data_IF_461644938464
#
_entry.id   IF_461644938464
#
_cell.length_a   1.000
_cell.length_b   1.000
_cell.length_c   1.000
_cell.angle_alpha   90.00
_cell.angle_beta   90.00
_cell.angle_gamma   90.00
#
_symmetry.space_group_name_H-M   'P 1'
#
loop_
_entity.id
_entity.type
_entity.pdbx_description
1 polymer ?
#
# COMPACT_ATOMS: atom_id res chain seq x y z
N UNK A 1 -28.58 78.34 -1.11
CA UNK A 1 -29.49 77.71 0.15
C UNK A 1 -29.32 76.57 0.68
N UNK A 2 -28.83 76.71 1.84
CA UNK A 2 -28.86 74.84 2.87
C UNK A 2 -28.07 73.45 2.82
N UNK A 3 -27.24 73.33 3.04
CA UNK A 3 -26.02 72.45 3.84
C UNK A 3 -27.01 71.51 4.09
N UNK A 4 -25.86 70.56 4.03
CA UNK A 4 -25.95 69.17 5.03
C UNK A 4 -26.47 67.65 4.84
N UNK A 5 -25.17 66.69 4.68
CA UNK A 5 -25.78 65.51 5.67
C UNK A 5 -25.25 64.23 4.97
N UNK A 6 -24.48 63.62 5.83
CA UNK A 6 -23.75 62.89 5.48
C UNK A 6 -24.33 61.13 5.68
N UNK A 7 -24.49 60.32 4.66
CA UNK A 7 -24.15 58.68 5.43
C UNK A 7 -23.22 57.97 4.36
N UNK A 8 -22.11 57.50 5.01
CA UNK A 8 -21.54 55.87 4.51
C UNK A 8 -23.08 55.00 3.82
N UNK A 9 -21.89 54.28 3.15
CA UNK A 9 -21.92 52.88 2.94
C UNK A 9 -20.94 52.33 1.81
N UNK A 10 -19.79 51.74 2.51
CA UNK A 10 -18.35 51.23 2.07
C UNK A 10 -18.95 49.87 1.47
N UNK A 11 -18.86 49.14 0.66
CA UNK A 11 -17.89 48.23 -0.09
C UNK A 11 -17.70 47.60 -1.46
N UNK A 12 -16.15 47.62 -1.43
CA UNK A 12 -15.66 47.95 -2.85
C UNK A 12 -16.10 46.90 -3.65
N UNK A 13 -15.97 47.35 -5.12
CA UNK A 13 -15.11 47.15 -6.10
C UNK A 13 -14.09 46.05 -6.03
N UNK A 14 -14.84 44.80 -7.32
CA UNK A 14 -13.99 44.20 -8.08
C UNK A 14 -12.73 43.95 -7.74
N UNK A 15 -12.99 42.51 -7.74
CA UNK A 15 -11.60 41.87 -7.71
C UNK A 15 -11.01 41.89 -8.89
N UNK A 16 -9.66 42.20 -8.99
CA UNK A 16 -8.75 41.43 -10.71
C UNK A 16 -7.67 40.96 -10.05
N UNK A 17 -7.03 40.29 -10.81
CA UNK A 17 -5.84 38.95 -10.63
C UNK A 17 -4.70 39.44 -10.70
N UNK A 18 -3.76 38.51 -9.82
CA UNK A 18 -2.96 37.76 -10.20
C UNK A 18 -1.58 37.64 -9.43
N UNK A 19 -2.30 36.38 -9.04
CA UNK A 19 -1.36 35.57 -8.10
C UNK A 19 -0.78 34.40 -8.86
N UNK A 20 0.22 33.98 -9.47
CA UNK A 20 0.46 32.73 -10.70
C UNK A 20 0.82 31.48 -9.66
N UNK A 21 -0.29 31.19 -9.28
CA UNK A 21 0.23 29.86 -8.73
C UNK A 21 1.03 28.70 -9.28
N UNK A 22 1.93 28.22 -8.84
CA UNK A 22 2.53 27.33 -9.58
C UNK A 22 2.75 26.41 -8.81
N UNK A 23 1.10 25.67 -8.93
CA UNK A 23 0.66 24.36 -8.85
C UNK A 23 1.14 23.23 -9.94
N UNK A 24 2.28 22.68 -8.68
CA UNK A 24 3.04 21.42 -8.85
C UNK A 24 1.90 20.47 -8.33
N UNK A 25 1.10 20.27 -8.99
CA UNK A 25 0.57 18.61 -9.34
C UNK A 25 0.75 18.26 -10.36
N UNK A 26 1.26 16.82 -10.54
CA UNK A 26 1.29 16.36 -11.56
C UNK A 26 -0.10 15.51 -11.98
N UNK A 27 -1.13 15.73 -12.32
CA UNK A 27 -2.21 15.20 -12.57
C UNK A 27 -1.80 14.49 -13.58
N UNK A 28 -2.31 13.24 -13.61
CA UNK A 28 -2.58 11.99 -14.31
C UNK A 28 -2.87 12.42 -16.06
N UNK A 29 -3.33 13.31 -16.33
CA UNK A 29 -3.33 13.89 -17.70
C UNK A 29 -2.21 14.92 -18.33
N UNK A 30 -0.86 14.85 -17.44
CA UNK A 30 0.50 14.94 -18.08
C UNK A 30 0.94 13.97 -18.35
N UNK A 31 0.91 12.59 -17.68
CA UNK A 31 1.74 11.12 -17.98
C UNK A 31 1.23 10.74 -19.52
N UNK A 32 0.26 11.00 -19.87
CA UNK A 32 -0.56 10.55 -21.69
C UNK A 32 -0.07 11.27 -22.56
N UNK A 33 0.79 12.10 -22.52
CA UNK A 33 0.60 12.88 -23.79
C UNK A 33 2.35 12.90 -24.32
N UNK A 34 2.94 11.90 -24.43
CA UNK A 34 4.63 12.08 -24.84
C UNK A 34 5.10 10.35 -26.14
N UNK A 35 5.16 11.07 -27.08
CA UNK A 35 5.63 10.48 -28.22
C UNK A 35 5.44 9.12 -28.46
N UNK A 36 4.47 8.86 -29.60
CA UNK A 36 4.51 8.73 -30.92
C UNK A 36 4.94 7.21 -31.61
N UNK A 37 6.07 6.59 -31.09
CA UNK A 37 7.08 5.85 -31.82
C UNK A 37 6.72 4.38 -31.08
N UNK A 38 6.04 4.22 -29.54
CA UNK A 38 5.92 3.20 -28.89
C UNK A 38 4.18 2.77 -28.81
N UNK A 39 3.55 3.12 -29.95
CA UNK A 39 2.45 2.40 -30.10
C UNK A 39 1.87 1.32 -30.54
N UNK A 40 2.58 1.03 -31.42
CA UNK A 40 2.46 0.01 -32.07
C UNK A 40 2.20 -2.02 -31.45
N UNK A 41 3.36 -1.86 -30.66
CA UNK A 41 3.32 -2.88 -29.33
C UNK A 41 1.84 -2.73 -28.21
N UNK A 42 1.59 -1.68 -28.21
CA UNK A 42 0.65 -1.67 -26.64
C UNK A 42 -0.95 -2.24 -27.84
N UNK A 43 -0.49 -1.56 -28.82
CA UNK A 43 -1.93 -1.88 -29.41
C UNK A 43 -2.16 -3.47 -29.84
N UNK A 44 -1.12 -3.88 -30.40
CA UNK A 44 -1.07 -5.42 -30.60
C UNK A 44 -1.68 -6.39 -29.41
N UNK A 45 -1.14 -5.82 -27.85
CA UNK A 45 -1.55 -6.36 -26.61
C UNK A 45 -3.28 -6.11 -26.51
N UNK A 46 -3.35 -4.46 -26.68
CA UNK A 46 -5.06 -4.40 -26.43
C UNK A 46 -5.81 -5.29 -27.27
N UNK A 47 -5.54 -5.57 -28.32
CA UNK A 47 -6.50 -6.38 -29.43
C UNK A 47 -6.60 -7.69 -29.33
N UNK A 48 -6.05 -8.58 -27.87
CA UNK A 48 -6.47 -10.17 -27.61
C UNK A 48 -5.58 -9.83 -25.75
N UNK A 49 -6.87 -10.23 -25.66
CA UNK A 49 -6.99 -10.82 -23.81
C UNK A 49 -7.59 -10.10 -23.01
N UNK A 50 -8.14 -10.35 -21.97
CA UNK A 50 -8.59 -10.59 -20.48
C UNK A 50 -7.48 -9.80 -19.92
N UNK A 51 -8.06 -9.33 -19.09
CA UNK A 51 -7.47 -8.34 -17.78
C UNK A 51 -5.71 -8.77 -17.96
N UNK A 52 -4.71 -8.45 -17.82
CA UNK A 52 -3.35 -8.78 -17.41
C UNK A 52 -3.08 -9.42 -16.09
N UNK A 53 -2.42 -10.55 -16.35
CA UNK A 53 -2.41 -10.58 -15.04
C UNK A 53 -1.34 -9.77 -14.11
N UNK A 54 -1.59 -10.08 -12.85
CA UNK A 54 -0.79 -9.81 -11.30
C UNK A 54 0.16 -10.56 -11.45
N UNK A 55 1.33 -9.78 -11.37
CA UNK A 55 2.78 -10.42 -11.54
C UNK A 55 2.78 -10.40 -10.03
N UNK A 56 3.03 -11.73 -9.37
CA UNK A 56 3.76 -11.84 -8.33
C UNK A 56 4.87 -12.67 -7.53
N UNK A 57 5.94 -12.44 -7.04
CA UNK A 57 7.12 -13.26 -7.08
C UNK A 57 7.17 -13.48 -5.30
N UNK A 58 7.68 -14.61 -5.13
CA UNK A 58 7.74 -14.70 -3.73
C UNK A 58 9.20 -13.99 -3.50
N UNK A 59 9.15 -13.37 -2.17
CA UNK A 59 10.45 -12.28 -1.95
C UNK A 59 10.56 -11.57 -2.77
N UNK A 60 9.75 -10.85 -3.34
CA UNK A 60 8.89 -9.78 -4.05
C UNK A 60 8.62 -8.91 -2.90
N UNK A 61 9.30 -7.65 -3.52
CA UNK A 61 9.02 -6.17 -2.71
C UNK A 61 7.67 -5.44 -3.84
N UNK A 62 7.12 -4.79 -3.55
CA UNK A 62 6.43 -3.83 -4.10
C UNK A 62 5.78 -2.56 -3.11
N UNK A 63 5.77 -1.37 -4.30
CA UNK A 63 5.21 -0.55 -3.74
C UNK A 63 3.62 -0.96 -4.36
N UNK A 64 2.59 0.03 -3.26
CA UNK A 64 1.65 -0.61 -3.50
C UNK A 64 0.38 0.60 -3.24
N UNK A 65 -0.32 1.08 -4.06
CA UNK A 65 -1.59 2.10 -3.80
C UNK A 65 -2.53 1.65 -4.23
N UNK A 66 -3.33 1.92 -3.44
CA UNK A 66 -5.09 1.99 -3.68
C UNK A 66 -5.81 3.75 -3.05
N UNK A 67 -6.61 4.27 -4.32
CA UNK A 67 -7.27 5.05 -4.12
C UNK A 67 -8.34 5.39 -3.95
N UNK A 68 -9.34 6.05 -3.32
CA UNK A 68 -10.76 6.11 -3.08
C UNK A 68 -11.69 6.16 -4.26
N UNK A 69 -12.85 5.61 -4.47
CA UNK A 69 -13.76 6.12 -5.59
C UNK A 69 -14.12 7.51 -5.48
N UNK A 70 -13.78 7.93 -6.84
CA UNK A 70 -13.96 9.50 -7.16
C UNK A 70 -13.13 9.97 -6.30
N UNK A 71 -12.01 9.58 -5.97
CA UNK A 71 -10.60 10.87 -5.29
C UNK A 71 -11.56 11.02 -4.17
N UNK A 72 -12.46 10.03 -3.45
CA UNK A 72 -13.13 10.67 -2.50
C UNK A 72 -12.21 9.91 -1.06
N UNK A 73 -11.99 10.64 0.28
CA UNK A 73 -11.44 9.97 1.13
C UNK A 73 -12.03 8.70 1.54
N UNK A 74 -11.11 8.09 1.83
CA UNK A 74 -11.08 6.85 2.09
C UNK A 74 -11.37 6.42 3.57
N UNK A 75 -10.48 7.72 4.70
CA UNK A 75 -10.18 7.65 6.12
C UNK A 75 -11.44 9.17 6.08
N UNK A 76 -12.71 9.00 6.95
CA UNK A 76 -13.01 10.06 7.86
C UNK A 76 -12.55 10.94 9.09
N UNK A 77 -12.29 10.11 9.86
CA UNK A 77 -11.67 10.21 10.73
C UNK A 77 -10.17 9.41 11.05
N UNK A 78 -9.75 9.49 12.61
CA UNK A 78 -8.28 9.10 12.85
C UNK A 78 -8.86 7.52 13.14
N UNK A 79 -10.11 6.87 13.46
CA UNK A 79 -10.40 5.70 13.96
C UNK A 79 -10.68 4.84 12.83
N UNK A 80 -11.10 5.29 11.92
CA UNK A 80 -10.80 4.42 9.95
C UNK A 80 -8.98 4.34 9.92
N UNK A 81 -8.51 5.18 10.18
CA UNK A 81 -7.22 5.30 10.35
C UNK A 81 -6.04 3.78 10.94
N UNK A 82 -6.91 4.00 12.16
CA UNK A 82 -6.46 2.71 12.91
C UNK A 82 -7.35 1.40 12.76
N UNK A 83 -8.40 1.67 12.44
CA UNK A 83 -8.69 0.00 11.93
C UNK A 83 -8.28 -0.24 10.49
N UNK A 84 -7.97 0.85 9.75
CA UNK A 84 -6.94 -0.31 8.52
C UNK A 84 -5.67 -0.31 9.06
N UNK A 85 -4.52 0.17 9.97
CA UNK A 85 -3.13 -0.20 10.31
C UNK A 85 -3.85 -1.75 11.38
N UNK A 86 -4.96 -2.14 12.09
CA UNK A 86 -5.11 -2.83 12.71
C UNK A 86 -5.70 -4.13 11.89
N UNK A 87 -6.23 -3.96 10.77
CA UNK A 87 -6.37 -4.94 9.66
C UNK A 87 -4.94 -4.90 8.83
N UNK A 88 -4.53 -4.04 8.62
CA UNK A 88 -3.19 -4.37 7.80
C UNK A 88 -2.04 -5.26 8.76
N UNK A 89 -2.21 -4.92 9.75
CA UNK A 89 -1.49 -6.26 10.94
C UNK A 89 -1.67 -7.44 10.92
N UNK A 90 -2.89 -7.65 10.80
CA UNK A 90 -3.55 -9.15 10.31
C UNK A 90 -3.20 -9.75 8.92
N UNK A 91 -3.36 -9.03 8.13
CA UNK A 91 -2.61 -9.20 6.77
C UNK A 91 -1.39 -9.12 6.64
N UNK A 92 -0.69 -8.57 7.42
CA UNK A 92 1.02 -8.96 7.51
C UNK A 92 1.36 -10.23 8.02
N UNK A 93 0.76 -10.47 8.90
CA UNK A 93 0.80 -11.60 9.98
C UNK A 93 0.24 -12.83 9.23
N UNK A 94 -1.03 -12.49 8.45
CA UNK A 94 -1.51 -13.94 7.77
C UNK A 94 -0.92 -14.35 6.84
N UNK A 95 0.03 -13.29 5.78
CA UNK A 95 0.32 -13.61 4.65
C UNK A 95 1.71 -12.99 4.50
N UNK A 96 2.27 -13.41 5.40
CA UNK A 96 3.73 -13.27 5.92
C UNK A 96 4.04 -12.14 5.43
N UNK A 97 4.21 -11.02 5.06
CA UNK A 97 4.32 -10.10 4.74
C UNK A 97 4.99 -8.89 5.53
N UNK A 98 6.24 -8.73 4.78
CA UNK A 98 7.06 -7.48 5.68
C UNK A 98 7.21 -6.16 5.45
N UNK A 99 6.45 -5.28 5.91
CA UNK A 99 6.25 -3.80 5.59
C UNK A 99 7.83 -3.11 6.16
N UNK A 100 7.96 -2.05 4.90
CA UNK A 100 9.09 -1.59 5.30
C UNK A 100 8.84 -0.19 5.34
N UNK A 101 7.52 0.37 4.76
CA UNK A 101 7.46 1.65 4.83
C UNK A 101 5.67 2.04 4.58
N UNK A 102 5.49 2.85 5.22
CA UNK A 102 3.89 2.92 5.32
C UNK A 102 3.25 4.88 5.04
N UNK A 103 2.38 5.06 4.17
CA UNK A 103 1.85 6.04 4.54
C UNK A 103 0.64 6.26 4.02
N UNK A 104 -0.41 6.94 5.49
CA UNK A 104 -1.86 6.41 4.81
C UNK A 104 -1.89 8.21 4.60
N UNK A 105 -2.99 8.38 3.42
CA UNK A 105 -3.21 9.65 2.87
C UNK A 105 -4.66 9.89 3.36
N UNK A 106 -5.45 10.68 2.72
CA UNK A 106 -7.10 10.83 3.13
C UNK A 106 -7.71 9.97 2.26
N UNK A 107 -7.55 10.62 0.92
CA UNK A 107 -7.88 9.76 -0.06
C UNK A 107 -7.24 8.11 -0.49
N UNK A 108 -6.06 7.52 -0.18
CA UNK A 108 -5.09 6.93 -0.69
C UNK A 108 -4.47 6.43 0.25
N UNK A 109 -3.48 5.37 0.30
CA UNK A 109 -2.37 4.90 0.82
C UNK A 109 -1.13 4.23 0.05
N UNK A 110 0.06 4.63 0.46
CA UNK A 110 1.08 3.88 0.10
C UNK A 110 1.87 3.02 1.05
N UNK A 111 2.27 1.71 0.70
CA UNK A 111 2.62 0.93 1.13
C UNK A 111 3.84 -0.03 0.61
N UNK A 112 4.58 0.09 1.61
CA UNK A 112 6.33 -1.08 1.16
C UNK A 112 5.80 -2.27 1.45
N UNK A 113 5.77 -3.24 0.94
CA UNK A 113 5.93 -4.66 1.82
C UNK A 113 6.46 -5.39 0.60
N UNK A 114 7.05 -6.46 1.26
CA UNK A 114 7.62 -7.49 0.86
C UNK A 114 7.38 -8.84 0.95
N UNK A 115 6.81 -9.67 0.22
CA UNK A 115 5.39 -10.85 0.10
C UNK A 115 6.67 -12.04 0.06
N UNK A 116 7.10 -12.53 0.94
CA UNK A 116 7.61 -13.83 1.47
C UNK A 116 7.11 -14.97 0.57
N UNK A 117 5.83 -15.00 0.34
CA UNK A 117 5.27 -15.95 -0.33
C UNK A 117 4.88 -15.96 -1.71
N UNK A 118 4.82 -14.71 -2.01
CA UNK A 118 4.34 -14.07 -3.70
C UNK A 118 2.91 -14.12 -3.60
N UNK A 119 1.76 -13.87 -2.38
CA UNK A 119 0.59 -14.02 -1.84
C UNK A 119 0.00 -12.46 -1.88
N UNK A 120 0.87 -11.12 -2.87
CA UNK A 120 0.48 -10.23 -2.87
C UNK A 120 -1.22 -10.10 -2.93
N UNK A 121 -2.21 -11.01 -3.71
CA UNK A 121 -3.43 -10.70 -4.50
C UNK A 121 -4.21 -11.41 -3.09
N UNK A 122 -3.66 -11.94 -2.69
CA UNK A 122 -4.64 -12.53 -1.49
C UNK A 122 -4.71 -11.64 -0.36
N UNK A 123 -3.48 -11.54 -0.42
CA UNK A 123 -3.84 -10.13 1.14
C UNK A 123 -4.31 -8.98 0.89
N UNK A 124 -4.17 -8.38 -0.37
CA UNK A 124 -4.62 -7.16 -0.84
C UNK A 124 -6.47 -7.24 -0.83
N UNK A 125 -6.57 -8.45 -1.39
CA UNK A 125 -8.03 -8.72 -1.18
C UNK A 125 -8.70 -8.95 -0.22
N UNK A 126 -7.79 -9.45 1.04
CA UNK A 126 -8.35 -9.81 2.63
C UNK A 126 -8.25 -7.88 3.01
N UNK A 127 -7.06 -7.21 2.87
CA UNK A 127 -7.06 -5.60 3.33
C UNK A 127 -8.33 -5.00 2.82
N UNK A 128 -8.47 -4.57 1.44
CA UNK A 128 -9.32 -3.89 0.72
C UNK A 128 -10.89 -4.18 0.81
N UNK A 129 -10.87 -5.58 0.43
CA UNK A 129 -12.60 -6.05 0.75
C UNK A 129 -12.49 -6.30 2.16
N UNK A 130 -12.29 -6.47 3.49
CA UNK A 130 -12.17 -6.48 4.97
C UNK A 130 -12.76 -4.99 5.50
N UNK A 131 -11.83 -4.14 4.59
CA UNK A 131 -12.06 -2.57 5.20
C UNK A 131 -13.19 -1.76 4.31
N UNK A 132 -13.28 -1.59 3.52
CA UNK A 132 -14.26 -1.35 2.45
C UNK A 132 -15.59 -1.69 3.20
N UNK A 133 -16.25 -3.40 4.00
CA UNK A 133 -17.32 -3.44 4.71
C UNK A 133 -17.43 -3.34 5.92
N UNK A 134 -16.05 -2.97 6.48
CA UNK A 134 -16.36 -2.19 7.96
C UNK A 134 -16.43 -0.55 8.15
N UNK A 135 -15.80 -0.20 6.81
CA UNK A 135 -15.72 0.96 6.90
C UNK A 135 -17.40 1.69 6.20
N UNK A 136 -18.15 1.07 5.07
CA UNK A 136 -19.34 1.20 4.82
C UNK A 136 -20.35 0.73 6.32
N UNK A 137 -20.12 -0.25 6.68
CA UNK A 137 -21.09 -0.46 8.16
C UNK A 137 -20.43 0.76 9.16
N UNK A 138 -19.43 1.45 9.24
CA UNK A 138 -19.31 2.57 10.48
C UNK A 138 -20.18 3.87 10.06
N UNK A 139 -19.93 3.45 8.60
CA UNK A 139 -20.67 5.19 8.36
C UNK A 139 -22.06 4.93 7.35
N UNK A 140 -22.88 4.07 8.04
CA UNK A 140 -23.87 3.92 7.14
C UNK A 140 -23.88 3.94 5.75
N UNK A 141 -22.41 3.75 4.83
CA UNK A 141 -22.20 3.62 3.52
C UNK A 141 -22.93 2.65 2.78
N UNK A 142 -23.28 2.64 1.11
CA UNK A 142 -23.13 1.27 0.31
C UNK A 142 -22.07 1.72 -0.64
N UNK A 143 -21.84 0.75 -0.84
CA UNK A 143 -20.64 0.57 -2.67
C UNK A 143 -19.77 0.47 -2.52
N UNK A 144 -18.67 1.34 -3.21
CA UNK A 144 -17.34 1.26 -3.35
C UNK A 144 -16.75 2.31 -2.81
N UNK A 145 -15.71 1.69 -1.68
CA UNK A 145 -14.65 2.79 -1.35
C UNK A 145 -13.76 2.76 -2.01
N UNK A 146 -13.06 2.05 -2.95
CA UNK A 146 -11.65 2.25 -3.60
C UNK A 146 -12.50 2.16 -5.13
N UNK A 147 -11.51 3.06 -6.13
CA UNK A 147 -12.19 3.05 -7.53
C UNK A 147 -11.89 1.75 -8.60
N UNK A 148 -11.20 0.66 -7.60
CA UNK A 148 -11.02 -0.44 -8.65
C UNK A 148 -9.84 -1.04 -7.66
N UNK A 149 -8.95 -1.42 -8.37
CA UNK A 149 -7.88 -2.98 -7.95
C UNK A 149 -6.79 -1.82 -7.56
N UNK A 150 -5.92 -2.13 -6.72
CA UNK A 150 -4.91 -1.56 -6.14
C UNK A 150 -3.80 -1.64 -7.34
N UNK A 151 -3.49 -0.89 -7.17
CA UNK A 151 -1.60 -0.73 -8.13
C UNK A 151 -0.63 -1.11 -7.53
N UNK A 152 0.25 -2.04 -8.24
CA UNK A 152 1.57 -2.45 -7.56
C UNK A 152 2.53 -2.52 -8.43
N UNK A 153 3.97 -1.76 -8.02
CA UNK A 153 5.47 -1.77 -8.78
C UNK A 153 6.12 -2.98 -8.24
N UNK A 154 6.83 -3.89 -8.75
CA UNK A 154 7.94 -4.74 -8.35
C UNK A 154 9.31 -3.48 -7.95
N UNK A 155 9.53 -3.57 -6.72
CA UNK A 155 11.02 -2.60 -6.92
C UNK A 155 12.08 -3.81 -6.58
N UNK A 156 13.20 -3.21 -7.41
CA UNK A 156 14.58 -4.44 -6.88
C UNK A 156 15.16 -3.61 -5.61
N UNK A 157 14.97 -4.29 -4.37
CA UNK A 157 15.27 -3.78 -2.84
C UNK A 157 16.34 -3.00 -3.24
N UNK A 158 17.56 -3.62 -3.24
CA UNK A 158 19.02 -3.37 -2.66
C UNK A 158 18.91 -1.69 -3.34
N UNK A 159 18.39 -1.79 -4.52
CA UNK A 159 18.66 -0.25 -5.54
C UNK A 159 17.85 0.65 -5.15
N UNK A 160 16.41 0.35 -4.58
CA UNK A 160 15.59 1.56 -5.05
C UNK A 160 14.77 1.52 -3.53
N UNK A 161 14.99 0.70 -2.47
CA UNK A 161 13.58 0.64 -1.29
C UNK A 161 13.89 1.50 -0.54
N UNK A 162 15.77 2.83 -0.21
CA UNK A 162 15.53 3.61 0.79
C UNK A 162 15.13 4.93 0.34
N UNK A 163 15.33 4.81 -1.18
CA UNK A 163 14.47 6.13 -1.66
C UNK A 163 13.03 6.01 -2.10
N UNK A 164 12.66 4.56 -2.13
CA UNK A 164 10.91 4.57 -2.36
C UNK A 164 10.51 4.59 -0.94
N UNK A 165 11.01 4.49 0.38
CA UNK A 165 10.73 4.63 1.65
C UNK A 165 10.75 6.14 1.93
N UNK A 166 11.92 6.99 1.43
CA UNK A 166 11.82 8.19 1.87
C UNK A 166 10.37 8.75 0.92
N UNK A 167 9.93 8.59 -0.56
CA UNK A 167 9.25 9.12 -0.86
C UNK A 167 7.98 8.86 -0.37
N UNK A 168 7.53 7.26 -0.29
CA UNK A 168 6.48 6.90 0.99
C UNK A 168 5.92 8.12 1.73
N UNK A 169 7.12 8.08 2.76
CA UNK A 169 6.46 8.81 3.95
C UNK A 169 6.39 10.71 3.86
N UNK A 170 7.57 10.89 2.71
CA UNK A 170 7.34 12.61 1.98
C UNK A 170 5.90 12.89 1.36
N UNK A 171 4.88 11.81 0.95
CA UNK A 171 3.62 11.87 0.52
C UNK A 171 2.77 13.20 0.96
N UNK A 172 2.53 13.25 2.02
CA UNK A 172 1.10 14.35 2.61
C UNK A 172 2.34 15.73 2.67
N UNK A 173 3.44 15.82 2.45
CA UNK A 173 4.52 17.02 2.57
C UNK A 173 4.07 17.41 0.80
N UNK A 174 5.03 16.57 0.04
CA UNK A 174 4.76 16.50 -1.24
C UNK A 174 2.90 17.54 -2.04
N UNK A 175 2.02 16.73 -1.18
CA UNK A 175 0.98 17.12 -1.00
C UNK A 175 0.32 17.91 -0.86
N UNK A 176 1.07 18.84 -0.17
CA UNK A 176 1.10 20.17 1.00
C UNK A 176 -0.01 19.99 1.79
N UNK A 177 -0.29 18.60 2.13
CA UNK A 177 -1.47 18.45 3.64
C UNK A 177 -0.57 18.68 4.70
N UNK A 178 0.66 18.69 5.22
CA UNK A 178 1.72 19.51 5.92
C UNK A 178 2.81 19.82 5.35
N UNK A 179 3.09 20.98 6.33
CA UNK A 179 4.73 22.05 5.80
C UNK A 179 5.49 21.28 6.25
N UNK A 180 5.67 20.22 7.46
CA UNK A 180 6.40 19.06 8.12
C UNK A 180 6.51 17.74 7.82
N UNK A 181 7.07 16.78 8.02
CA UNK A 181 6.70 15.81 8.09
C UNK A 181 6.77 15.15 9.37
N UNK A 182 6.77 15.59 10.61
CA UNK A 182 6.65 15.24 12.07
C UNK A 182 5.16 15.78 12.20
N UNK A 183 4.27 16.83 11.56
CA UNK A 183 2.96 16.89 11.74
C UNK A 183 2.27 15.81 11.12
N UNK A 184 2.98 14.68 10.37
CA UNK A 184 1.87 13.51 9.67
C UNK A 184 2.05 12.55 11.07
N UNK A 185 1.49 11.99 11.50
CA UNK A 185 1.41 10.99 12.52
C UNK A 185 0.81 9.30 11.45
N UNK A 186 0.15 9.31 10.53
CA UNK A 186 0.03 8.35 9.67
C UNK A 186 0.82 8.11 8.93
N UNK A 187 1.90 7.78 9.31
CA UNK A 187 3.11 7.14 8.03
C UNK A 187 4.14 5.94 9.23
N UNK A 188 4.97 5.32 8.59
CA UNK A 188 5.65 4.53 9.27
C UNK A 188 7.26 5.67 9.91
N UNK A 189 7.37 7.07 9.27
CA UNK A 189 7.97 8.20 9.91
C UNK A 189 8.63 8.27 11.58
N UNK A 190 7.21 8.15 12.51
CA UNK A 190 7.23 8.64 14.01
C UNK A 190 7.86 7.19 14.31
N UNK A 191 7.48 6.12 14.07
CA UNK A 191 8.18 4.99 13.99
C UNK A 191 9.89 5.14 14.00
N UNK A 192 9.82 5.06 12.46
CA UNK A 192 11.43 5.18 12.27
C UNK A 192 12.56 6.46 12.79
N UNK A 193 11.71 7.41 13.55
CA UNK A 193 12.06 8.05 14.37
C UNK A 193 12.09 8.27 15.98
N UNK A 194 11.63 7.34 16.42
CA UNK A 194 11.50 6.29 17.75
C UNK A 194 10.57 7.58 18.77
N UNK A 195 9.41 8.10 17.80
CA UNK A 195 8.25 8.78 18.45
C UNK A 195 7.35 8.11 18.85
N UNK A 196 7.24 6.69 17.94
CA UNK A 196 6.09 5.71 18.05
C UNK A 196 6.61 4.52 18.67
N UNK A 197 5.94 3.53 18.93
CA UNK A 197 6.45 2.13 19.33
C UNK A 197 6.30 1.38 18.17
N UNK A 198 7.48 0.22 17.56
CA UNK A 198 7.47 -0.10 16.45
C UNK A 198 6.75 -1.36 16.57
N UNK A 199 5.65 -1.66 15.88
CA UNK A 199 4.95 -2.77 15.80
C UNK A 199 5.37 -3.74 14.81
N UNK A 200 5.31 -5.24 15.58
CA UNK A 200 6.09 -6.64 14.63
C UNK A 200 6.04 -6.38 13.39
N UNK A 201 4.91 -5.78 12.76
CA UNK A 201 4.75 -6.26 11.22
C UNK A 201 6.02 -5.29 10.40
N UNK A 202 6.14 -4.18 11.34
CA UNK A 202 6.66 -3.25 10.35
C UNK A 202 8.55 -3.61 10.92
N UNK A 203 9.43 -3.20 9.84
CA UNK A 203 10.46 -3.91 9.49
C UNK A 203 11.58 -2.56 9.49
N UNK A 204 11.82 -2.08 10.34
CA UNK A 204 12.62 -1.03 10.92
C UNK A 204 14.56 -0.90 10.68
N UNK A 205 14.95 -2.41 11.01
CA UNK A 205 16.09 -2.27 11.22
C UNK A 205 17.08 -2.41 10.23
N UNK A 206 16.48 -3.06 8.79
CA UNK A 206 17.19 -3.13 7.54
C UNK A 206 17.19 -1.83 7.07
N UNK A 207 16.35 -0.81 6.71
CA UNK A 207 16.52 0.25 6.15
C UNK A 207 17.37 1.42 7.71
N UNK A 208 17.50 1.36 8.79
CA UNK A 208 18.18 2.40 9.75
C UNK A 208 19.46 1.62 9.85
N UNK A 209 19.69 0.62 9.02
CA UNK A 209 21.57 -0.24 9.38
C UNK A 209 21.97 -0.07 8.23
N UNK A 210 21.28 1.20 7.12
CA UNK A 210 22.05 2.07 6.41
C UNK A 210 22.68 2.74 6.16
N UNK A 211 22.11 3.20 7.53
CA UNK A 211 22.47 4.94 7.74
C UNK A 211 24.01 4.43 9.14
N UNK A 212 23.93 3.60 9.69
CA UNK A 212 24.85 2.89 10.55
C UNK A 212 24.56 2.21 11.64
N UNK A 213 25.75 1.29 12.37
CA UNK A 213 25.15 0.14 13.61
C UNK A 213 24.60 0.67 14.71
N UNK A 214 25.18 2.35 15.10
CA UNK A 214 24.57 2.55 16.29
C UNK A 214 23.17 3.32 16.12
N UNK A 215 21.93 2.66 16.36
CA UNK A 215 20.41 3.16 16.56
C UNK A 215 20.18 4.31 16.22
N UNK A 216 20.63 5.40 17.38
CA UNK A 216 20.35 7.08 17.64
C UNK A 216 21.52 7.70 16.64
N UNK A 217 22.32 7.05 16.11
CA UNK A 217 22.84 7.74 14.85
C UNK A 217 21.77 7.61 13.57
N UNK A 218 22.08 6.37 13.38
CA UNK A 218 21.24 5.88 12.42
C UNK A 218 19.94 6.44 12.66
N UNK A 219 19.06 7.16 13.32
CA UNK A 219 18.11 7.53 13.39
C UNK A 219 18.28 8.90 12.87
N UNK A 220 19.66 9.91 13.37
CA UNK A 220 19.58 11.08 13.02
C UNK A 220 20.09 11.30 11.55
N UNK A 221 20.44 10.26 10.91
CA UNK A 221 21.08 10.17 9.81
C UNK A 221 19.98 10.07 8.72
N UNK A 222 18.86 9.01 9.45
CA UNK A 222 17.58 8.91 8.43
C UNK A 222 16.89 10.31 8.10
N UNK A 223 17.05 10.86 9.59
CA UNK A 223 16.01 12.17 9.32
C UNK A 223 16.39 13.37 8.45
N UNK A 224 17.66 12.98 8.76
CA UNK A 224 18.76 13.86 7.43
C UNK A 224 18.19 13.60 6.13
N UNK A 225 18.42 12.38 5.60
CA UNK A 225 17.96 11.64 4.19
C UNK A 225 16.83 11.77 3.86
N UNK A 226 15.96 11.93 4.99
CA UNK A 226 14.46 11.98 4.51
C UNK A 226 14.24 13.77 4.12
N UNK A 227 14.70 14.40 5.22
CA UNK A 227 14.83 15.75 5.04
C UNK A 227 15.78 16.11 3.29
N UNK A 228 16.21 15.82 3.43
CA UNK A 228 16.71 16.20 1.69
C UNK A 228 15.86 15.47 0.54
N UNK A 229 15.04 14.59 0.99
CA UNK A 229 14.13 14.56 -0.22
C UNK A 229 12.95 15.12 -0.48
N UNK A 230 12.78 16.73 0.50
CA UNK A 230 12.17 17.81 0.43
C UNK A 230 12.63 18.25 -0.82
N UNK A 231 11.21 18.52 -2.81
CA UNK A 231 11.38 18.96 -3.39
C UNK A 231 12.51 18.37 -4.33
N UNK A 232 12.85 17.19 -4.22
CA UNK A 232 13.38 16.47 -4.58
C UNK A 232 12.54 15.60 -6.17
N UNK A 233 13.08 15.40 -7.21
CA UNK A 233 11.76 14.88 -8.49
C UNK A 233 11.68 13.43 -7.35
N UNK A 234 10.26 13.30 -8.70
CA UNK A 234 9.73 11.90 -8.53
C UNK A 234 10.58 10.84 -8.54
N UNK A 235 10.60 9.81 -7.64
CA UNK A 235 11.22 8.12 -7.92
C UNK A 235 11.01 7.56 -9.36
N UNK A 236 10.00 7.82 -9.73
CA UNK A 236 9.49 7.13 -11.17
C UNK A 236 9.87 7.95 -12.29
N UNK A 237 10.71 8.72 -12.44
CA UNK A 237 11.47 8.93 -13.57
C UNK A 237 12.53 7.82 -14.61
N UNK A 238 12.47 6.97 -13.79
CA UNK A 238 13.32 5.25 -13.84
C UNK A 238 12.09 4.17 -14.28
N UNK A 239 10.87 4.50 -14.10
CA UNK A 239 9.86 3.33 -14.18
C UNK A 239 10.20 2.97 -15.91
N UNK A 240 10.27 1.72 -15.70
CA UNK A 240 10.25 0.68 -16.55
C UNK A 240 8.76 -0.29 -16.94
N UNK A 241 8.24 0.44 -17.66
CA UNK A 241 7.23 -0.42 -18.48
C UNK A 241 6.05 -0.46 -17.20
N UNK A 242 5.66 0.38 -16.25
CA UNK A 242 4.80 0.58 -14.93
C UNK A 242 4.60 -0.02 -14.40
N UNK A 243 5.34 -1.21 -14.55
CA UNK A 243 5.32 -2.17 -13.36
C UNK A 243 6.69 -2.63 -12.89
N UNK A 244 8.00 -2.59 -13.25
CA UNK A 244 9.50 -2.68 -12.46
C UNK A 244 9.65 -1.46 -11.89
N UNK A 245 10.42 -1.07 -11.24
CA UNK A 245 11.60 -0.03 -10.93
C UNK A 245 12.65 -0.99 -10.28
N UNK A 246 13.70 -0.59 -10.96
CA UNK A 246 14.89 -1.79 -10.98
C UNK A 246 15.87 -1.12 -12.42
N UNK A 247 17.06 -1.95 -12.48
CA UNK A 247 18.13 -1.61 -13.26
C UNK A 247 17.32 -2.83 -14.68
N UNK A 248 18.39 -2.20 -15.80
CA UNK A 248 17.59 -2.55 -16.97
C UNK A 248 18.04 -4.94 -16.96
N UNK A 249 18.76 -4.83 -16.49
CA UNK A 249 18.99 -6.84 -15.60
C UNK A 249 18.06 -7.18 -15.23
N UNK A 250 17.56 -6.28 -13.86
CA UNK A 250 16.60 -7.00 -13.11
C UNK A 250 15.19 -7.22 -13.94
N UNK A 251 14.80 -6.06 -14.80
CA UNK A 251 13.89 -5.91 -15.84
C UNK A 251 13.48 -7.07 -16.56
N UNK A 252 15.13 -7.29 -16.91
CA UNK A 252 14.91 -8.13 -18.36
C UNK A 252 15.07 -9.65 -17.34
N UNK A 253 15.42 -10.03 -16.22
CA UNK A 253 15.24 -10.80 -15.22
C UNK A 253 13.49 -11.61 -14.96
N UNK A 254 12.93 -10.56 -14.83
CA UNK A 254 11.42 -10.78 -14.17
C UNK A 254 10.94 -10.89 -15.69
N UNK A 255 11.26 -10.62 -16.60
CA UNK A 255 10.37 -10.71 -17.98
C UNK A 255 10.18 -12.23 -18.19
N UNK A 256 11.58 -12.56 -18.45
CA UNK A 256 11.99 -13.86 -18.64
C UNK A 256 11.41 -14.57 -17.51
N UNK A 257 10.79 -14.59 -16.25
CA UNK A 257 10.53 -15.65 -15.12
C UNK A 257 8.96 -15.11 -15.55
N UNK A 258 8.30 -14.50 -16.24
CA UNK A 258 7.16 -13.94 -16.60
C UNK A 258 6.67 -14.90 -17.30
N UNK A 259 7.81 -15.13 -18.68
CA UNK A 259 7.30 -15.57 -20.02
C UNK A 259 7.33 -17.09 -20.05
N UNK A 260 8.10 -17.82 -18.90
CA UNK A 260 8.40 -19.20 -18.75
C UNK A 260 7.84 -19.73 -18.49
N UNK A 261 6.74 -19.82 -17.61
CA UNK A 261 5.31 -20.73 -17.10
C UNK A 261 6.12 -21.56 -16.41
N UNK A 262 7.12 -21.47 -15.76
CA UNK A 262 7.62 -22.42 -14.82
C UNK A 262 8.20 -22.92 -13.62
N UNK A 263 7.70 -23.77 -12.70
CA UNK A 263 7.58 -23.78 -11.40
C UNK A 263 9.21 -23.31 -10.69
N UNK A 264 9.04 -22.21 -10.03
CA UNK A 264 9.92 -21.16 -9.24
C UNK A 264 10.14 -22.48 -7.61
N UNK A 265 11.12 -23.46 -8.10
CA UNK A 265 11.40 -23.91 -6.61
C UNK A 265 13.23 -23.88 -6.45
N UNK A 266 13.65 -22.59 -5.99
CA UNK A 266 14.59 -22.29 -5.41
C UNK A 266 14.38 -20.61 -5.17
N UNK A 267 14.74 -20.64 -3.66
CA UNK A 267 14.19 -19.31 -2.92
C UNK A 267 15.14 -20.14 -1.75
N UNK A 268 15.94 -19.22 -1.41
CA UNK A 268 16.52 -19.21 -0.01
C UNK A 268 16.06 -19.65 1.20
N UNK A 269 16.49 -20.22 2.36
CA UNK A 269 16.01 -20.81 3.18
C UNK A 269 15.70 -20.16 4.49
N UNK A 270 15.69 -18.83 4.13
CA UNK A 270 15.96 -17.78 5.37
C UNK A 270 15.04 -17.18 5.46
N UNK A 271 13.22 -17.80 5.44
CA UNK A 271 12.52 -17.29 6.33
C UNK A 271 10.88 -17.91 6.16
N UNK A 272 11.75 -19.42 5.83
CA UNK A 272 10.19 -20.27 5.82
C UNK A 272 9.28 -20.13 7.69
N UNK A 273 8.49 -20.00 7.75
CA UNK A 273 7.29 -19.81 8.48
C UNK A 273 7.36 -21.31 8.38
N UNK A 274 7.14 -22.14 9.56
CA UNK A 274 6.68 -23.64 9.66
C UNK A 274 5.48 -23.71 8.86
N UNK A 275 5.71 -24.43 7.93
CA UNK A 275 4.46 -24.55 6.58
C UNK A 275 3.07 -25.30 7.95
N UNK A 276 2.15 -24.50 7.16
CA UNK A 276 0.78 -25.42 7.85
C UNK A 276 0.98 -26.38 7.92
N UNK A 277 0.78 -26.94 9.44
CA UNK A 277 0.26 -28.72 9.13
C UNK A 277 -0.83 -28.89 7.86
N UNK A 278 -0.87 -30.10 7.22
CA UNK A 278 -1.83 -30.20 6.54
C UNK A 278 -3.39 -30.18 7.00
N UNK A 279 -4.25 -29.79 5.94
CA UNK A 279 -5.72 -29.78 6.73
C UNK A 279 -6.38 -30.61 7.61
N UNK A 280 -5.87 -31.99 7.18
CA UNK A 280 -6.09 -32.90 8.26
C UNK A 280 -5.35 -33.25 9.82
N UNK A 281 -4.72 -32.16 9.93
CA UNK A 281 -4.44 -31.83 11.51
C UNK A 281 -5.04 -31.18 12.12
N UNK A 282 -5.43 -30.48 11.40
CA UNK A 282 -6.76 -29.40 12.04
C UNK A 282 -8.11 -29.83 12.29
N UNK A 283 -8.56 -30.69 10.92
CA UNK A 283 -9.45 -31.20 11.08
C UNK A 283 -10.20 -32.09 12.44
N UNK A 284 -8.57 -32.65 13.36
CA UNK A 284 -8.78 -33.35 14.22
C UNK A 284 -8.54 -33.01 15.58
N UNK A 285 -8.76 -31.66 16.06
CA UNK A 285 -9.13 -31.02 16.72
C UNK A 285 -10.04 -31.19 17.43
N UNK A 286 -10.37 -31.14 18.97
CA UNK A 286 -11.30 -31.62 19.60
C UNK A 286 -12.76 -31.00 19.73
N UNK A 287 -12.27 -28.98 19.69
CA UNK A 287 -13.01 -28.37 18.74
C UNK A 287 -13.19 -28.03 17.19
N UNK A 288 -14.25 -28.42 16.62
CA UNK A 288 -14.34 -28.20 14.85
C UNK A 288 -14.15 -26.66 14.70
N UNK A 289 -14.68 -25.86 15.60
CA UNK A 289 -14.51 -24.36 15.16
C UNK A 289 -13.03 -23.72 15.30
N UNK A 290 -12.67 -24.28 16.90
CA UNK A 290 -11.04 -24.13 16.86
C UNK A 290 -10.31 -24.56 16.01
N UNK A 291 -10.50 -26.12 15.48
CA UNK A 291 -9.94 -26.43 14.44
C UNK A 291 -9.74 -25.55 13.15
N UNK A 292 -10.87 -24.94 12.64
CA UNK A 292 -11.38 -24.28 11.66
C UNK A 292 -10.31 -22.70 11.62
N UNK A 293 -10.90 -22.04 12.94
CA UNK A 293 -10.20 -21.12 13.22
C UNK A 293 -8.41 -21.03 13.33
N UNK A 294 -7.86 -21.99 13.60
CA UNK A 294 -6.58 -22.43 13.84
C UNK A 294 -5.97 -22.80 12.37
N UNK A 295 -6.63 -23.52 10.82
CA UNK A 295 -6.34 -23.84 10.02
C UNK A 295 -6.23 -22.54 8.94
N UNK A 296 -7.44 -21.61 9.44
CA UNK A 296 -7.60 -19.97 9.08
C UNK A 296 -6.73 -19.40 9.04
N UNK A 297 -6.18 -19.37 10.25
CA UNK A 297 -4.91 -18.44 11.31
C UNK A 297 -4.26 -18.52 10.65
N UNK A 298 -3.88 -19.79 9.98
CA UNK A 298 -2.09 -20.02 9.00
C UNK A 298 -2.14 -19.06 7.78
N UNK A 299 -3.18 -18.52 6.97
CA UNK A 299 -3.49 -18.34 5.86
C UNK A 299 -2.75 -19.03 4.75
N UNK A 300 -2.48 -19.91 4.77
CA UNK A 300 -2.04 -21.31 3.78
C UNK A 300 -3.32 -22.00 2.59
N UNK A 301 -4.60 -22.07 3.68
CA UNK A 301 -5.63 -22.23 3.20
C UNK A 301 -6.71 -21.40 2.91
N UNK A 302 -7.55 -21.51 1.82
CA UNK A 302 -8.64 -20.94 1.20
C UNK A 302 -9.74 -21.33 2.52
N UNK A 303 -10.75 -20.45 2.50
CA UNK A 303 -12.17 -20.99 3.36
C UNK A 303 -12.75 -21.95 2.64
N UNK A 304 -12.95 -22.40 1.60
CA UNK A 304 -13.07 -23.23 0.60
C UNK A 304 -12.64 -24.60 0.96
N UNK A 305 -11.15 -24.77 0.68
CA UNK A 305 -10.27 -26.00 1.54
C UNK A 305 -10.71 -26.26 2.52
N UNK A 306 -10.67 -25.27 3.54
CA UNK A 306 -11.09 -25.78 4.99
C UNK A 306 -12.35 -25.85 4.89
N UNK A 307 -13.46 -25.50 4.10
CA UNK A 307 -14.50 -25.95 4.51
C UNK A 307 -15.08 -27.35 4.09
N UNK A 308 -14.49 -27.84 2.49
CA UNK A 308 -13.73 -29.16 2.07
C UNK A 308 -13.97 -29.92 3.00
N UNK A 309 -12.71 -30.05 3.58
CA UNK A 309 -11.54 -30.58 4.69
C UNK A 309 -12.75 -30.81 5.75
N UNK A 310 -13.29 -30.00 6.67
CA UNK A 310 -14.30 -29.77 7.95
C UNK A 310 -15.45 -30.26 6.98
N UNK A 311 -15.93 -30.60 5.93
CA UNK A 311 -17.26 -31.43 5.55
C UNK A 311 -18.38 -30.35 5.86
N UNK A 312 -17.89 -28.63 6.20
CA UNK A 312 -19.23 -28.05 6.56
C UNK A 312 -19.25 -26.93 5.23
N UNK A 313 -20.55 -26.30 5.08
CA UNK A 313 -20.70 -25.02 3.89
C UNK A 313 -19.74 -24.27 4.29
N UNK A 314 -19.04 -23.52 3.31
CA UNK A 314 -18.58 -22.24 3.08
C UNK A 314 -18.72 -21.12 4.17
N UNK A 315 -20.55 -20.93 4.60
CA UNK A 315 -21.28 -20.16 5.25
C UNK A 315 -20.80 -20.18 6.73
N UNK A 316 -20.32 -21.44 7.55
CA UNK A 316 -19.84 -21.94 8.30
C UNK A 316 -18.77 -21.85 8.92
N UNK A 317 -17.78 -21.82 7.79
CA UNK A 317 -16.43 -21.33 8.23
C UNK A 317 -15.88 -19.29 8.04
N UNK A 318 -17.18 -19.11 6.93
CA UNK A 318 -16.98 -17.50 7.04
C UNK A 318 -17.47 -17.29 8.72
N UNK A 319 -18.66 -17.71 8.68
CA UNK A 319 -19.22 -17.45 10.29
C UNK A 319 -18.10 -17.24 11.43
N UNK A 320 -17.40 -18.58 11.80
CA UNK A 320 -16.66 -18.62 12.58
C UNK A 320 -15.52 -17.76 12.10
N UNK A 321 -14.44 -17.67 11.40
CA UNK A 321 -13.25 -16.41 10.92
C UNK A 321 -14.11 -15.43 11.41
N UNK A 322 -15.23 -14.71 11.20
CA UNK A 322 -15.87 -13.93 11.28
C UNK A 322 -15.39 -13.11 12.56
N UNK A 323 -16.39 -13.82 13.85
CA UNK A 323 -16.22 -14.14 14.95
C UNK A 323 -14.82 -13.91 15.39
N UNK A 324 -13.42 -14.52 14.68
CA UNK A 324 -12.27 -14.70 15.50
C UNK A 324 -11.46 -13.29 14.93
N UNK A 325 -11.55 -12.79 13.72
CA UNK A 325 -10.98 -11.44 13.14
C UNK A 325 -11.76 -10.44 14.04
N UNK A 326 -12.99 -10.79 14.88
CA UNK A 326 -13.08 -9.14 15.16
C UNK A 326 -14.15 -8.23 14.55
#
# INVERSE_FOLDING_TARGET
MINNGDNLHDVRGRRNDTAHEISATVTWDELAQWDGLYCNLIEFWKQKMARPLRIEFPGGLYHVTSRGDRRENIYLDDADRINWLTLFAHVCKRFNWVCHAYCLMDNHYHIVVETVEGNLSRGMRQLNGVYTQTFNRSHNRIGHVYQGRYKAILVEKDSYLLELSRYVVLNPVRAGIVKNIDQWTWSSYPVMTGESSCPEWLQTDWLLGQFGKQRKRAIAAYMDFVRAGVGLPSIWENLCGQIYLGKEAFVKEMRQQVQSDLNISEIPRAQRRAQARPLSYYSRFGDRNEGIAAAYQTGDYTMKAIADEFGVHYATVSRIVKKVEG
#
